data_IF_763403527199
#
_entry.id   IF_763403527199
#
_cell.length_a   1.000
_cell.length_b   1.000
_cell.length_c   1.000
_cell.angle_alpha   90.00
_cell.angle_beta   90.00
_cell.angle_gamma   90.00
#
_symmetry.space_group_name_H-M   'P 1'
#
loop_
_entity.id
_entity.type
_entity.pdbx_description
1 polymer ?
#
# COMPACT_ATOMS: atom_id res chain seq x y z
N UNK A 1 1.01 19.80 -57.65
CA UNK A 1 1.65 19.41 -56.45
C UNK A 1 0.85 19.39 -55.26
N UNK A 2 0.41 18.13 -54.49
CA UNK A 2 -0.34 17.83 -53.16
C UNK A 2 0.82 17.47 -51.82
N UNK A 3 1.02 18.61 -51.40
CA UNK A 3 1.28 18.82 -50.18
C UNK A 3 0.72 17.71 -48.99
N UNK A 4 1.31 17.03 -48.66
CA UNK A 4 -0.20 16.24 -47.87
C UNK A 4 1.33 16.65 -46.46
N UNK A 5 0.50 17.38 -45.60
CA UNK A 5 1.12 17.52 -44.08
C UNK A 5 0.66 16.96 -43.23
N UNK A 6 1.43 15.78 -42.95
CA UNK A 6 0.72 14.50 -41.73
C UNK A 6 0.94 14.97 -40.50
N UNK A 7 0.12 15.81 -39.76
CA UNK A 7 0.01 16.04 -38.61
C UNK A 7 0.40 14.56 -37.62
N UNK A 8 1.37 14.73 -37.30
CA UNK A 8 1.35 13.56 -36.44
C UNK A 8 1.33 14.31 -34.62
N UNK A 9 -0.30 13.56 -34.13
CA UNK A 9 -0.88 14.03 -33.17
C UNK A 9 0.35 12.77 -32.21
N UNK A 10 1.37 13.82 -31.68
CA UNK A 10 2.28 13.14 -30.28
C UNK A 10 1.28 13.28 -29.08
N UNK A 11 0.40 12.70 -29.04
CA UNK A 11 -0.24 12.13 -27.26
C UNK A 11 0.54 11.74 -26.67
N UNK A 12 1.00 12.92 -25.61
CA UNK A 12 1.21 12.83 -24.64
C UNK A 12 0.73 12.52 -23.59
N UNK A 13 0.95 10.82 -23.51
CA UNK A 13 0.43 9.90 -22.43
C UNK A 13 1.02 10.72 -21.27
N UNK A 14 0.72 11.71 -20.11
CA UNK A 14 0.92 12.01 -18.75
C UNK A 14 0.32 10.90 -17.94
N UNK A 15 1.53 9.85 -17.64
CA UNK A 15 1.30 9.22 -17.10
C UNK A 15 1.99 9.82 -15.93
N UNK A 16 0.37 9.95 -15.07
CA UNK A 16 0.20 10.77 -13.90
C UNK A 16 0.73 9.66 -12.70
N UNK A 17 1.81 9.93 -12.24
CA UNK A 17 2.25 9.23 -11.34
C UNK A 17 1.41 9.38 -9.78
N UNK A 18 1.05 8.36 -9.13
CA UNK A 18 -0.05 8.15 -8.20
C UNK A 18 1.00 8.74 -7.06
N UNK A 19 0.64 9.88 -6.19
CA UNK A 19 1.49 10.36 -5.41
C UNK A 19 0.69 9.56 -4.07
N UNK A 20 1.74 9.83 -2.65
CA UNK A 20 1.80 9.08 -1.51
C UNK A 20 0.28 9.47 -0.92
N UNK A 21 -0.26 10.55 -0.77
CA UNK A 21 -1.32 10.96 -0.28
C UNK A 21 -2.63 10.55 -0.81
N UNK A 22 -2.55 10.04 -2.13
CA UNK A 22 -3.45 9.14 -3.30
C UNK A 22 -3.92 7.92 -2.60
N UNK A 23 -2.61 7.16 -2.08
CA UNK A 23 -2.33 5.82 -1.79
C UNK A 23 -2.91 5.82 -0.51
N UNK A 24 -2.41 6.65 0.71
CA UNK A 24 -3.04 6.66 2.20
C UNK A 24 -4.19 6.41 2.41
N UNK A 25 -4.97 8.04 1.45
CA UNK A 25 -5.98 7.79 1.14
C UNK A 25 -7.15 6.54 0.88
N UNK A 26 -7.08 6.26 0.05
CA UNK A 26 -7.60 4.71 -0.98
C UNK A 26 -7.16 3.84 0.19
N UNK A 27 -5.82 3.53 0.42
CA UNK A 27 -5.94 2.50 1.86
C UNK A 27 -6.94 2.66 3.03
N UNK A 28 -6.78 3.72 3.83
CA UNK A 28 -7.77 3.84 4.89
C UNK A 28 -9.34 4.00 4.44
N UNK A 29 -9.70 3.68 3.47
CA UNK A 29 -11.35 3.31 3.08
C UNK A 29 -11.45 1.91 2.42
N UNK A 30 -9.94 1.33 2.23
CA UNK A 30 -9.92 -0.26 1.49
C UNK A 30 -10.74 -1.55 1.92
N UNK A 31 -10.86 -1.02 3.79
CA UNK A 31 -11.58 -1.60 4.53
C UNK A 31 -12.75 -2.08 4.32
N UNK A 32 -13.56 -0.63 3.69
CA UNK A 32 -14.95 -0.09 4.28
C UNK A 32 -15.62 -1.34 3.29
N UNK A 33 -15.61 -1.46 2.17
CA UNK A 33 -16.46 -2.63 1.54
C UNK A 33 -15.68 -3.14 0.15
N UNK A 34 -16.16 -4.37 -0.39
CA UNK A 34 -15.63 -4.84 -1.63
C UNK A 34 -14.85 -4.01 -2.93
N UNK A 35 -15.95 -3.14 -2.76
CA UNK A 35 -15.32 -2.30 -4.00
C UNK A 35 -14.22 -1.22 -3.86
N UNK A 36 -14.37 -0.51 -2.22
CA UNK A 36 -12.77 -0.03 -2.10
C UNK A 36 -11.77 -0.98 -2.12
N UNK A 37 -11.91 -1.89 -1.46
CA UNK A 37 -10.69 -2.94 -1.88
C UNK A 37 -10.31 -3.44 -3.52
N UNK A 38 -11.24 -3.40 -3.75
CA UNK A 38 -10.60 -3.58 -5.56
C UNK A 38 -10.62 -2.07 -6.16
N UNK A 39 -10.70 -1.23 -5.44
CA UNK A 39 -10.55 -0.07 -6.32
C UNK A 39 -9.08 0.61 -5.99
N UNK A 40 -8.72 0.27 -4.33
CA UNK A 40 -7.52 0.10 -3.73
C UNK A 40 -6.19 -0.80 -4.52
N UNK A 41 -6.56 -1.94 -4.76
CA UNK A 41 -6.04 -3.24 -5.52
C UNK A 41 -5.21 -2.39 -6.67
N UNK A 42 -6.68 -2.19 -7.53
CA UNK A 42 -6.43 -1.34 -8.85
C UNK A 42 -5.56 -0.03 -9.47
N UNK A 43 -5.71 0.71 -7.72
CA UNK A 43 -4.65 1.80 -7.81
C UNK A 43 -3.46 1.52 -8.04
N UNK A 44 -2.77 0.32 -6.83
CA UNK A 44 -1.71 -0.25 -6.47
C UNK A 44 -0.96 -1.33 -7.99
N UNK A 45 -2.19 -1.44 -8.55
CA UNK A 45 -1.16 -2.26 -9.74
C UNK A 45 -0.62 -1.21 -10.95
N UNK A 46 -1.54 0.19 -10.83
CA UNK A 46 -0.80 1.24 -12.05
C UNK A 46 -0.02 2.22 -11.70
N UNK A 47 0.26 1.90 -9.87
CA UNK A 47 1.14 2.62 -8.87
C UNK A 47 2.66 2.28 -9.65
N UNK A 48 3.87 3.30 -9.35
CA UNK A 48 4.99 3.08 -9.81
C UNK A 48 5.38 2.86 -8.75
N UNK A 49 6.28 1.24 -8.14
CA UNK A 49 6.95 1.15 -7.43
C UNK A 49 8.52 1.82 -7.10
N UNK A 50 8.40 2.78 -6.27
CA UNK A 50 9.65 3.62 -6.50
C UNK A 50 10.04 4.17 -4.90
N UNK A 51 9.43 3.63 -4.53
CA UNK A 51 9.80 3.52 -2.88
C UNK A 51 9.25 2.37 -2.19
N UNK A 52 9.95 2.23 -1.07
CA UNK A 52 9.57 0.98 -0.29
C UNK A 52 8.77 1.35 0.30
N UNK A 53 7.62 2.23 0.91
CA UNK A 53 6.43 2.27 1.16
C UNK A 53 5.50 1.96 0.31
N UNK A 54 5.70 2.56 -0.99
CA UNK A 54 4.59 1.88 -2.39
C UNK A 54 4.38 0.68 -2.58
N UNK A 55 5.88 0.03 -2.02
CA UNK A 55 6.22 -1.52 -2.54
C UNK A 55 4.77 -2.22 -1.64
N UNK A 56 5.24 -1.69 0.15
CA UNK A 56 4.38 -2.35 1.23
C UNK A 56 2.95 -2.37 1.04
N UNK A 57 2.75 -0.80 0.26
CA UNK A 57 1.08 -0.58 0.33
C UNK A 57 0.51 -1.16 -1.12
N UNK A 58 1.11 -1.62 -2.04
CA UNK A 58 1.01 -2.98 -3.29
C UNK A 58 0.71 -3.90 -2.48
N UNK A 59 1.92 -4.93 -1.39
CA UNK A 59 1.69 -6.04 -1.00
C UNK A 59 0.66 -6.02 0.10
N UNK A 60 0.19 -5.23 0.37
CA UNK A 60 -0.86 -4.84 1.11
C UNK A 60 -2.23 -4.61 0.72
N UNK A 61 -2.35 -4.24 -0.69
CA UNK A 61 -3.48 -4.08 -1.73
C UNK A 61 -3.70 -5.70 -2.01
N UNK A 62 -2.36 -6.37 -2.71
CA UNK A 62 -2.73 -8.19 -2.53
C UNK A 62 -3.08 -9.25 -1.89
N UNK A 63 -2.60 -8.62 -0.62
CA UNK A 63 -3.01 -9.56 0.78
C UNK A 63 -4.61 -8.92 0.86
N UNK A 64 -5.25 -8.01 0.70
CA UNK A 64 -6.45 -7.58 1.10
C UNK A 64 -7.62 -7.84 0.03
N UNK A 65 -7.49 -8.04 -1.44
CA UNK A 65 -8.15 -8.11 -2.43
C UNK A 65 -8.19 -9.78 -2.62
N UNK A 66 -6.73 -10.43 -1.60
CA UNK A 66 -6.62 -12.08 -2.01
C UNK A 66 -8.35 -13.00 -1.92
N UNK A 67 -8.60 -12.81 -0.69
CA UNK A 67 -9.90 -13.39 -0.77
C UNK A 67 -11.11 -12.99 -2.25
N UNK A 68 -11.39 -12.11 -2.85
CA UNK A 68 -12.08 -11.98 -3.68
C UNK A 68 -11.65 -12.00 -5.00
N UNK A 69 -10.32 -11.84 -5.40
CA UNK A 69 -9.79 -12.22 -6.59
C UNK A 69 -9.81 -13.87 -6.95
N UNK A 70 -9.81 -15.18 -5.81
CA UNK A 70 -9.91 -16.03 -6.30
C UNK A 70 -8.27 -16.61 -5.82
N UNK A 71 -7.51 -15.86 -5.99
CA UNK A 71 -5.91 -16.27 -6.11
C UNK A 71 -5.23 -16.69 -4.59
N UNK A 72 -6.38 -16.62 -3.50
CA UNK A 72 -6.01 -16.15 -2.24
C UNK A 72 -4.74 -16.70 -1.49
N UNK A 73 -3.84 -18.12 -1.95
CA UNK A 73 -2.38 -18.43 -1.64
C UNK A 73 -1.25 -17.40 -2.32
N UNK A 74 -1.40 -17.39 -3.91
CA UNK A 74 -0.64 -16.69 -4.34
C UNK A 74 -0.30 -15.15 -3.83
N UNK A 75 -1.20 -14.32 -3.80
CA UNK A 75 -1.65 -13.16 -2.98
C UNK A 75 -1.37 -12.82 -2.34
N UNK A 76 -1.40 -13.51 -0.99
CA UNK A 76 -0.83 -13.52 0.43
C UNK A 76 0.55 -13.45 0.22
N UNK A 77 1.35 -14.96 -0.23
CA UNK A 77 2.70 -15.04 -0.70
C UNK A 77 3.45 -13.36 -1.33
N UNK A 78 3.16 -13.41 -2.11
CA UNK A 78 3.21 -11.86 -2.87
C UNK A 78 3.49 -11.02 -2.07
N UNK A 79 2.20 -10.80 -1.20
CA UNK A 79 2.16 -9.40 -0.70
C UNK A 79 2.70 -9.65 0.66
N UNK A 80 3.24 -10.40 1.12
CA UNK A 80 3.65 -11.15 2.58
C UNK A 80 5.54 -10.12 1.68
N UNK A 81 5.76 -11.23 1.09
CA UNK A 81 7.46 -10.46 0.58
C UNK A 81 7.61 -9.01 0.22
N UNK A 82 6.31 -8.58 -0.18
CA UNK A 82 6.50 -7.22 -1.05
C UNK A 82 6.95 -6.68 0.21
N UNK A 83 5.62 -6.57 1.69
CA UNK A 83 5.66 -6.32 3.34
C UNK A 83 7.03 -5.73 3.68
N UNK A 84 7.35 -7.57 3.69
CA UNK A 84 8.57 -7.78 4.43
C UNK A 84 10.18 -7.32 3.63
N UNK A 85 10.21 -7.34 2.53
CA UNK A 85 11.00 -6.60 1.83
C UNK A 85 11.24 -5.14 1.73
N UNK A 86 10.34 -4.56 1.71
CA UNK A 86 9.94 -3.21 2.37
C UNK A 86 10.68 -2.81 3.80
N UNK A 87 10.08 -3.33 4.73
CA UNK A 87 11.28 -3.30 6.37
C UNK A 87 12.18 -3.63 5.89
N UNK A 88 12.93 -4.92 5.50
CA UNK A 88 14.21 -4.93 4.96
C UNK A 88 15.08 -3.92 4.66
N UNK A 89 14.55 -3.13 3.69
CA UNK A 89 15.10 -2.08 2.90
C UNK A 89 15.04 -0.67 3.94
N UNK A 90 14.60 -0.65 4.85
CA UNK A 90 14.04 0.98 5.58
C UNK A 90 13.44 0.17 6.85
N UNK A 91 14.26 -0.36 7.78
CA UNK A 91 13.97 -1.20 8.93
C UNK A 91 13.86 0.02 10.13
N UNK A 92 13.77 1.29 9.72
CA UNK A 92 12.94 2.71 11.01
C UNK A 92 12.14 3.39 10.04
N UNK A 93 11.56 2.92 9.12
CA UNK A 93 10.43 3.25 8.65
C UNK A 93 9.16 2.76 9.20
N UNK A 94 8.79 3.63 10.06
CA UNK A 94 7.53 3.54 10.88
C UNK A 94 6.05 3.13 9.98
N UNK A 95 6.15 4.36 8.65
CA UNK A 95 4.62 3.86 8.24
C UNK A 95 4.31 1.91 7.41
N UNK A 96 6.01 1.70 7.31
CA UNK A 96 5.89 0.30 6.89
C UNK A 96 5.71 -1.02 7.74
N UNK A 97 6.15 -0.30 8.69
CA UNK A 97 5.90 -1.20 10.38
C UNK A 97 4.04 -0.79 10.41
N UNK A 98 3.43 -0.10 10.46
CA UNK A 98 1.83 0.81 10.49
C UNK A 98 1.31 -0.50 9.14
N UNK A 99 1.58 -0.36 8.25
CA UNK A 99 1.44 -1.13 7.33
C UNK A 99 1.45 -2.71 7.19
N UNK A 100 2.52 -3.02 7.94
CA UNK A 100 2.49 -4.71 8.11
C UNK A 100 1.46 -5.23 9.56
N UNK A 101 1.24 -4.01 10.46
CA UNK A 101 0.29 -4.00 11.77
C UNK A 101 -0.97 -4.48 11.21
N UNK A 102 -1.37 -3.19 10.43
CA UNK A 102 -2.46 -3.20 9.73
C UNK A 102 -2.87 -4.58 9.53
N UNK A 103 -2.49 -4.77 8.15
CA UNK A 103 -2.20 -6.20 7.59
C UNK A 103 -2.38 -7.36 8.75
N UNK A 104 -1.53 -7.80 9.32
CA UNK A 104 -1.56 -8.78 10.22
C UNK A 104 -2.74 -8.53 11.40
N UNK A 105 -3.08 -7.73 11.76
CA UNK A 105 -4.64 -7.33 12.33
C UNK A 105 -6.08 -7.99 12.02
N UNK A 106 -6.03 -7.34 10.80
CA UNK A 106 -7.38 -7.63 9.76
C UNK A 106 -7.60 -9.04 8.75
N UNK A 107 -6.13 -9.78 8.78
CA UNK A 107 -6.16 -11.43 8.10
C UNK A 107 -6.74 -12.13 9.28
N UNK A 108 -7.64 -12.99 8.58
CA UNK A 108 -8.44 -14.17 9.20
C UNK A 108 -7.28 -14.68 10.15
N UNK A 109 -7.65 -15.07 11.53
CA UNK A 109 -6.46 -15.93 12.31
C UNK A 109 -5.78 -17.61 12.06
N UNK A 110 -6.41 -17.84 10.50
CA UNK A 110 -5.93 -19.10 10.09
C UNK A 110 -4.78 -18.50 8.95
N UNK A 111 -4.95 -17.19 8.78
CA UNK A 111 -3.31 -17.56 8.29
C UNK A 111 -2.03 -16.87 9.02
N UNK A 112 -1.32 -17.56 9.02
CA UNK A 112 0.17 -17.64 9.64
C UNK A 112 1.06 -16.07 9.58
N UNK A 113 0.83 -14.89 9.31
CA UNK A 113 1.22 -14.04 9.44
C UNK A 113 0.46 -12.63 10.44
N UNK A 114 1.09 -13.13 11.80
CA UNK A 114 0.58 -12.38 12.83
C UNK A 114 1.80 -12.52 14.05
N UNK A 115 2.93 -12.69 13.47
CA UNK A 115 4.55 -12.65 14.69
C UNK A 115 4.87 -11.43 14.98
N UNK A 116 4.20 -10.25 14.07
CA UNK A 116 5.22 -8.68 14.50
C UNK A 116 3.88 -8.11 15.45
N UNK A 117 2.82 -8.03 15.30
CA UNK A 117 1.63 -7.52 15.86
C UNK A 117 2.27 -6.53 17.08
N UNK A 118 2.40 -7.26 18.17
CA UNK A 118 2.87 -6.28 19.19
C UNK A 118 4.26 -5.97 19.21
N UNK A 119 5.26 -6.35 18.28
CA UNK A 119 6.58 -5.42 17.58
C UNK A 119 6.58 -3.97 17.35
N UNK A 120 5.52 -4.41 15.71
CA UNK A 120 5.45 -3.05 14.96
C UNK A 120 4.01 -2.59 16.38
N UNK A 121 3.42 -2.50 16.99
CA UNK A 121 2.98 -1.51 18.17
C UNK A 121 3.65 -1.03 19.13
N UNK A 122 4.86 -1.57 19.18
CA UNK A 122 5.56 -0.92 20.16
C UNK A 122 6.43 -0.07 19.33
N UNK A 123 6.98 -0.48 18.36
CA UNK A 123 8.04 0.23 17.48
C UNK A 123 7.36 1.85 17.02
N UNK A 124 5.81 1.47 16.65
CA UNK A 124 5.16 2.92 16.32
C UNK A 124 4.72 3.77 17.34
N UNK A 125 4.65 3.03 18.95
CA UNK A 125 4.97 3.95 20.17
C UNK A 125 5.66 4.45 20.32
N UNK A 126 6.80 4.13 20.32
CA UNK A 126 8.46 4.69 20.21
C UNK A 126 8.43 6.07 19.79
N UNK A 127 8.48 5.80 18.71
CA UNK A 127 8.67 6.76 17.16
C UNK A 127 7.67 7.71 16.97
N UNK A 128 6.79 7.36 17.16
CA UNK A 128 5.37 8.79 16.69
C UNK A 128 5.54 10.03 16.87
N UNK A 129 6.02 10.26 17.84
CA UNK A 129 5.91 11.49 18.41
C UNK A 129 7.17 12.32 17.75
N UNK A 130 8.33 11.49 17.26
CA UNK A 130 9.29 12.14 15.95
C UNK A 130 8.68 11.93 14.80
N UNK A 131 8.09 11.70 14.12
CA UNK A 131 7.41 12.13 12.65
C UNK A 131 6.80 13.33 12.30
N UNK A 132 7.42 13.71 11.15
CA UNK A 132 6.90 15.16 10.48
C UNK A 132 4.89 15.26 10.38
N UNK A 133 4.52 15.99 10.43
CA UNK A 133 3.35 16.24 9.59
C UNK A 133 3.13 16.38 7.65
N UNK A 134 2.39 15.54 7.50
CA UNK A 134 1.11 15.22 8.13
C UNK A 134 1.27 13.20 8.18
N UNK A 135 2.63 12.97 7.83
CA UNK A 135 2.68 11.12 8.20
C UNK A 135 2.11 10.92 9.77
N UNK A 136 2.86 11.94 10.95
CA UNK A 136 2.28 11.88 12.25
C UNK A 136 0.59 11.59 12.53
N UNK A 137 0.19 12.04 11.90
CA UNK A 137 -1.59 12.33 11.77
C UNK A 137 -2.31 11.04 11.03
N UNK A 138 -1.70 10.78 10.17
CA UNK A 138 -2.51 9.82 9.28
C UNK A 138 -2.21 8.28 10.45
N UNK A 139 -0.93 8.25 10.90
CA UNK A 139 -0.39 6.97 11.71
C UNK A 139 -1.55 7.20 12.92
N UNK A 140 -1.39 8.31 13.48
CA UNK A 140 -2.44 8.88 15.02
C UNK A 140 -3.89 7.92 14.40
N UNK A 141 -4.99 8.75 13.20
CA UNK A 141 -5.90 8.14 12.90
C UNK A 141 -6.05 6.71 13.10
N UNK A 142 -4.35 6.06 11.93
CA UNK A 142 -5.44 4.45 11.67
C UNK A 142 -5.08 3.66 13.34
N UNK A 143 -4.57 4.29 14.47
CA UNK A 143 -3.89 3.63 15.59
C UNK A 143 -5.25 3.84 16.84
N UNK A 144 -6.26 4.86 16.73
CA UNK A 144 -7.17 5.19 17.31
C UNK A 144 -8.39 5.25 17.23
N UNK A 145 -8.60 4.76 15.46
CA UNK A 145 -9.72 3.92 14.93
C UNK A 145 -9.97 2.55 15.39
#
# INVERSE_FOLDING_TARGET
>A
MLRVFLFFFLSTFCIQAQSIEEIRKAYTTASESKEQKERFYQLMQGAAMDTSVKEAYKGASLMMYSKQSGKLRTMLKEGKALIEGAIEKEPQNIELHMIRLSVQEHLPKIVPYRANIEEDRKFIQDHLSQQPQPLKKYIENYIND
#
